data_IF_561198574380
#
_entry.id   IF_561198574380
#
_cell.length_a   1.000
_cell.length_b   1.000
_cell.length_c   1.000
_cell.angle_alpha   90.00
_cell.angle_beta   90.00
_cell.angle_gamma   90.00
#
_symmetry.space_group_name_H-M   'P 1'
#
loop_
_entity.id
_entity.type
_entity.pdbx_description
1 polymer ?
#
# COMPACT_ATOMS: atom_id res chain seq x y z
N UNK A 1 5.84 19.42 -42.59
CA UNK A 1 6.31 19.21 -41.17
C UNK A 1 5.94 19.51 -39.65
N UNK A 2 6.23 18.55 -39.22
CA UNK A 2 6.15 18.48 -37.82
C UNK A 2 5.05 17.40 -37.06
N UNK A 3 5.98 16.06 -36.96
CA UNK A 3 5.72 14.97 -36.74
C UNK A 3 6.25 14.78 -35.82
N UNK A 4 5.65 15.11 -34.49
CA UNK A 4 6.19 14.87 -32.82
C UNK A 4 5.19 14.79 -32.40
N UNK A 5 3.96 15.18 -32.05
CA UNK A 5 3.28 15.47 -30.77
C UNK A 5 1.94 14.34 -30.29
N UNK A 6 2.05 13.05 -30.49
CA UNK A 6 1.17 11.88 -30.07
C UNK A 6 1.58 11.12 -29.68
N UNK A 7 3.21 11.05 -29.22
CA UNK A 7 3.45 9.99 -28.67
C UNK A 7 3.59 9.90 -27.05
N UNK A 8 3.66 10.95 -26.43
CA UNK A 8 3.46 11.33 -25.23
C UNK A 8 2.41 11.03 -24.19
N UNK A 9 1.42 10.54 -24.62
CA UNK A 9 -0.19 10.65 -23.63
C UNK A 9 -0.29 9.11 -22.97
N UNK A 10 0.56 8.15 -23.50
CA UNK A 10 0.40 6.58 -23.33
C UNK A 10 1.59 6.40 -22.05
N UNK A 11 2.47 7.43 -22.04
CA UNK A 11 3.39 7.17 -21.10
C UNK A 11 3.09 7.25 -19.54
N UNK A 12 2.29 7.95 -19.16
CA UNK A 12 1.52 8.28 -17.76
C UNK A 12 0.84 7.00 -16.98
N UNK A 13 -0.02 6.34 -18.10
CA UNK A 13 -0.66 5.27 -17.04
C UNK A 13 0.29 4.23 -16.37
N UNK A 14 1.56 3.69 -16.87
CA UNK A 14 2.44 3.14 -16.48
C UNK A 14 3.30 2.77 -15.28
N UNK A 15 3.53 4.45 -14.51
CA UNK A 15 4.00 4.58 -13.65
C UNK A 15 3.25 5.06 -12.80
N UNK A 16 2.22 5.08 -12.68
CA UNK A 16 0.90 5.61 -11.63
C UNK A 16 0.74 4.19 -11.27
N UNK A 17 0.90 2.78 -11.68
CA UNK A 17 0.07 1.95 -11.41
C UNK A 17 1.00 1.26 -10.61
N UNK A 18 2.08 1.52 -10.06
CA UNK A 18 2.82 0.81 -9.09
C UNK A 18 2.55 1.13 -7.70
N UNK A 19 1.54 2.66 -7.41
CA UNK A 19 1.19 3.21 -6.27
C UNK A 19 -0.19 2.64 -5.73
N UNK A 20 -0.93 2.48 -6.68
CA UNK A 20 -2.52 2.05 -7.00
C UNK A 20 -2.51 0.86 -6.19
N UNK A 21 -1.23 -0.03 -6.26
CA UNK A 21 -1.57 -1.82 -5.17
C UNK A 21 -1.27 -1.18 -3.78
N UNK A 22 -0.62 0.13 -2.99
CA UNK A 22 -0.13 0.61 -2.26
C UNK A 22 -2.14 0.79 -1.18
N UNK A 23 -2.53 0.16 -0.83
CA UNK A 23 -3.58 -0.18 0.03
C UNK A 23 -2.96 0.80 1.43
N UNK A 24 -4.45 0.84 2.07
CA UNK A 24 -4.04 1.97 3.23
C UNK A 24 -3.01 1.40 4.07
N UNK A 25 -1.82 1.96 4.55
CA UNK A 25 -0.83 1.19 5.30
C UNK A 25 -1.75 1.41 6.40
N UNK A 26 -1.98 0.61 7.37
CA UNK A 26 -2.80 0.41 8.51
C UNK A 26 -2.46 0.00 9.33
N UNK A 27 -1.88 0.04 10.22
CA UNK A 27 -1.18 -0.01 11.49
C UNK A 27 -1.19 -1.80 12.09
N UNK A 28 -0.47 -1.80 13.29
CA UNK A 28 -0.12 -3.20 14.06
C UNK A 28 -1.36 -4.33 14.53
N UNK A 29 -0.89 -5.29 13.74
CA UNK A 29 -2.06 -6.62 14.27
C UNK A 29 -1.17 -7.20 15.24
N UNK A 30 -1.82 -7.69 16.32
CA UNK A 30 -1.09 -8.11 17.48
C UNK A 30 -2.02 -9.23 17.24
N UNK A 31 -1.00 -10.86 17.29
CA UNK A 31 -1.73 -12.20 17.55
C UNK A 31 -0.65 -12.82 18.21
N UNK A 32 -1.32 -13.40 19.38
CA UNK A 32 0.00 -13.46 20.84
C UNK A 32 0.71 -12.95 21.39
N UNK A 33 1.34 -12.61 21.18
CA UNK A 33 2.74 -11.59 21.64
C UNK A 33 3.59 -11.30 20.35
N UNK A 34 3.17 -11.48 19.25
CA UNK A 34 3.15 -11.01 17.88
C UNK A 34 2.53 -9.42 17.76
N UNK A 35 3.20 -8.88 17.18
CA UNK A 35 3.10 -7.16 16.42
C UNK A 35 3.24 -7.21 14.75
N UNK A 36 3.00 -6.89 14.17
CA UNK A 36 2.55 -7.15 12.68
C UNK A 36 3.11 -5.63 12.12
N UNK A 37 3.42 -4.85 12.00
CA UNK A 37 3.73 -3.65 12.14
C UNK A 37 3.10 -3.57 10.41
N UNK A 38 2.24 -2.31 10.18
CA UNK A 38 1.54 -1.93 8.95
C UNK A 38 3.00 -1.58 8.06
N UNK A 39 3.32 -2.53 6.99
CA UNK A 39 4.26 -1.81 6.52
C UNK A 39 3.65 -1.61 4.80
N UNK A 40 4.43 -0.78 3.71
CA UNK A 40 4.18 0.46 3.00
C UNK A 40 3.68 0.05 1.65
N UNK A 41 4.42 -1.42 1.20
CA UNK A 41 3.88 -1.53 0.22
C UNK A 41 2.84 -2.43 0.03
N UNK A 42 2.69 -4.00 1.34
CA UNK A 42 1.85 -4.43 1.47
C UNK A 42 1.04 -3.91 2.64
N UNK A 43 -0.34 -4.68 3.17
CA UNK A 43 -1.41 -3.97 4.21
C UNK A 43 -1.01 -4.95 5.22
N UNK A 44 -1.62 -4.94 6.33
CA UNK A 44 -1.09 -5.41 7.60
C UNK A 44 -2.35 -6.76 7.14
N UNK A 45 -2.07 -8.14 7.71
CA UNK A 45 -3.03 -8.63 7.81
C UNK A 45 -4.84 -8.57 9.03
N UNK A 46 -4.35 -7.74 9.92
CA UNK A 46 -5.34 -7.55 10.96
C UNK A 46 -6.43 -6.31 10.56
N UNK A 47 -7.65 -6.39 11.76
CA UNK A 47 -8.56 -5.75 11.00
C UNK A 47 -8.22 -4.60 13.04
N UNK A 48 -8.28 -3.21 12.75
CA UNK A 48 -7.64 -2.35 14.12
C UNK A 48 -8.65 -1.19 13.61
N UNK A 49 -8.44 -0.14 14.76
CA UNK A 49 -9.15 1.19 14.52
C UNK A 49 -7.83 2.29 14.65
N UNK A 50 -7.72 2.77 13.40
CA UNK A 50 -6.47 3.19 13.28
C UNK A 50 -6.73 4.74 12.49
N UNK A 51 -5.71 5.68 12.71
CA UNK A 51 -5.74 6.78 12.02
C UNK A 51 -4.65 7.08 11.39
N UNK A 52 -4.22 6.59 9.88
CA UNK A 52 -3.47 7.00 9.14
C UNK A 52 -2.76 8.54 9.14
N UNK A 53 -1.27 9.16 9.26
CA UNK A 53 -1.55 10.78 9.15
C UNK A 53 -0.35 11.09 9.64
N UNK A 54 0.44 11.48 8.12
CA UNK A 54 0.38 11.22 6.32
C UNK A 54 1.30 10.35 6.33
N UNK A 55 0.93 9.29 5.63
CA UNK A 55 1.92 8.49 4.85
C UNK A 55 2.55 9.43 3.92
N UNK A 56 4.14 9.74 4.06
CA UNK A 56 4.14 10.30 2.96
C UNK A 56 5.68 9.63 2.31
N UNK A 57 5.30 9.64 0.45
CA UNK A 57 6.11 9.16 -0.26
C UNK A 57 6.65 9.93 -1.19
N UNK A 58 8.08 10.21 -1.83
CA UNK A 58 8.61 10.23 -2.63
C UNK A 58 9.01 9.50 -3.62
N UNK A 59 8.45 9.51 -4.99
CA UNK A 59 8.96 8.80 -6.17
C UNK A 59 9.61 9.39 -7.32
N UNK A 60 10.69 8.87 -7.67
CA UNK A 60 11.34 9.03 -8.88
C UNK A 60 11.12 8.33 -10.39
N UNK A 61 9.37 8.60 -10.80
CA UNK A 61 9.56 8.27 -12.23
C UNK A 61 10.47 7.82 -13.47
N UNK A 62 9.84 6.66 -14.09
CA UNK A 62 10.32 6.46 -15.12
C UNK A 62 11.09 7.40 -16.37
N UNK A 63 9.76 8.54 -16.53
CA UNK A 63 9.86 10.03 -17.23
C UNK A 63 10.99 11.08 -17.26
N UNK A 64 11.22 10.75 -15.62
CA UNK A 64 12.03 11.87 -14.98
C UNK A 64 11.08 13.49 -14.34
N UNK A 65 10.20 12.72 -14.08
CA UNK A 65 9.08 13.65 -13.42
C UNK A 65 9.30 12.88 -11.48
N UNK A 66 9.11 13.70 -10.80
CA UNK A 66 9.11 13.33 -9.37
C UNK A 66 7.62 13.32 -9.00
N UNK A 67 7.25 12.54 -7.82
CA UNK A 67 5.70 12.30 -7.31
C UNK A 67 5.80 12.12 -5.57
N UNK A 68 5.29 13.34 -5.06
CA UNK A 68 5.23 13.40 -3.64
C UNK A 68 3.92 13.29 -3.59
N UNK A 69 4.22 12.18 -2.43
CA UNK A 69 2.30 12.04 -2.12
C UNK A 69 2.08 11.80 -0.32
N UNK A 70 0.68 12.04 -0.46
CA UNK A 70 0.35 12.06 1.12
C UNK A 70 -0.68 11.35 1.19
N UNK A 71 -1.03 10.68 1.76
CA UNK A 71 -1.98 9.86 1.92
C UNK A 71 -2.61 9.72 3.54
N UNK A 72 -3.83 10.01 3.53
CA UNK A 72 -4.69 9.42 4.54
C UNK A 72 -5.21 8.45 4.94
N UNK A 73 -5.52 8.00 5.79
CA UNK A 73 -6.09 6.52 6.30
C UNK A 73 -7.18 6.56 7.17
N UNK A 74 -8.61 6.48 7.03
CA UNK A 74 -8.99 5.97 8.72
C UNK A 74 -9.56 4.24 8.36
N UNK A 75 -9.21 4.03 9.46
CA UNK A 75 -9.92 2.00 9.77
C UNK A 75 -10.86 2.26 10.92
N UNK A 76 -11.69 1.82 11.02
CA UNK A 76 -12.94 1.25 12.00
C UNK A 76 -12.99 -0.03 11.65
N UNK A 77 -13.41 -0.65 12.83
CA UNK A 77 -13.40 -2.20 13.41
C UNK A 77 -15.53 -1.91 13.60
N UNK A 78 -15.79 -2.94 12.49
CA UNK A 78 -17.50 -3.22 12.58
C UNK A 78 -17.38 -4.25 13.77
N UNK A 79 -16.63 -5.28 13.68
CA UNK A 79 -16.39 -6.34 14.74
C UNK A 79 -15.25 -6.57 14.98
N UNK A 80 -14.95 -7.67 16.04
CA UNK A 80 -13.82 -7.64 16.04
C UNK A 80 -12.67 -8.35 15.22
N UNK A 81 -13.22 -8.66 14.17
CA UNK A 81 -12.95 -10.06 12.87
C UNK A 81 -13.43 -9.12 11.93
N UNK A 82 -13.70 -7.92 11.60
CA UNK A 82 -14.09 -7.37 10.63
C UNK A 82 -14.08 -5.49 10.60
N UNK A 83 -13.50 -5.03 9.53
CA UNK A 83 -13.09 -3.79 9.36
C UNK A 83 -13.89 -2.88 8.61
N UNK A 84 -13.51 -2.05 8.55
CA UNK A 84 -14.09 -0.92 6.77
C UNK A 84 -13.22 0.04 7.13
N UNK A 85 -12.65 0.36 5.86
CA UNK A 85 -11.93 1.63 6.13
C UNK A 85 -11.87 2.55 4.52
N UNK A 86 -11.04 3.60 4.72
CA UNK A 86 -11.75 4.97 4.00
C UNK A 86 -10.30 5.66 3.69
N UNK A 87 -9.89 5.67 2.73
CA UNK A 87 -8.75 6.76 2.27
C UNK A 87 -8.50 7.42 1.42
N UNK A 88 -8.10 8.78 0.82
CA UNK A 88 -7.23 9.06 -0.43
C UNK A 88 -6.33 9.67 0.06
N UNK A 89 -5.03 9.96 -1.40
CA UNK A 89 -4.16 10.33 -1.40
C UNK A 89 -4.31 12.11 -2.44
N UNK A 90 -3.03 12.79 -1.63
CA UNK A 90 -2.82 14.10 -2.25
C UNK A 90 -1.51 13.99 -2.79
N UNK A 91 -1.39 13.82 -3.74
CA UNK A 91 -0.35 14.27 -4.97
C UNK A 91 0.42 15.44 -5.64
N UNK A 92 1.33 15.35 -5.42
CA UNK A 92 2.17 16.40 -6.02
C UNK A 92 3.06 16.11 -7.18
N UNK A 93 2.80 16.67 -8.48
CA UNK A 93 3.76 15.45 -9.38
C UNK A 93 4.80 17.08 -9.65
N UNK A 94 5.81 17.20 -9.66
CA UNK A 94 6.96 18.01 -10.78
C UNK A 94 7.61 17.81 -11.42
N UNK A 95 8.10 18.21 -13.08
CA UNK A 95 8.32 17.88 -13.88
C UNK A 95 7.90 17.46 -14.98
N UNK A 96 6.24 16.94 -14.78
CA UNK A 96 5.61 16.31 -15.47
C UNK A 96 4.93 17.21 -16.70
N UNK A 97 4.41 16.36 -17.82
CA UNK A 97 4.32 16.76 -18.98
C UNK A 97 2.45 17.14 -18.74
N UNK A 98 1.88 18.78 -18.66
CA UNK A 98 0.47 19.13 -18.84
C UNK A 98 0.25 18.83 -20.09
N UNK A 99 -1.21 19.05 -19.48
CA UNK A 99 -2.69 19.17 -21.05
C UNK A 99 -2.18 19.85 -22.33
N UNK A 100 -1.50 20.77 -21.45
CA UNK A 100 -1.05 21.79 -22.80
C UNK A 100 0.39 21.67 -23.48
N UNK A 101 0.80 20.40 -23.18
CA UNK A 101 2.29 19.83 -23.60
C UNK A 101 3.64 20.58 -22.76
N UNK A 102 3.39 21.73 -21.98
CA UNK A 102 4.45 22.33 -21.17
C UNK A 102 4.37 21.27 -20.10
N UNK A 103 5.80 21.14 -19.78
CA UNK A 103 6.29 20.70 -18.20
C UNK A 103 6.27 21.81 -17.28
N UNK A 104 5.99 21.04 -15.92
CA UNK A 104 5.61 21.77 -14.98
C UNK A 104 4.85 20.89 -14.16
N UNK A 105 4.35 21.60 -12.66
CA UNK A 105 3.41 20.95 -11.35
C UNK A 105 2.09 21.07 -11.71
N UNK A 106 2.36 19.55 -11.28
CA UNK A 106 0.30 19.28 -11.10
C UNK A 106 -0.16 19.11 -9.57
N UNK A 107 -0.78 19.25 -9.06
CA UNK A 107 -1.42 18.71 -7.98
C UNK A 107 -2.79 18.54 -8.12
N UNK A 108 -3.35 17.37 -6.61
CA UNK A 108 -4.80 17.40 -6.92
C UNK A 108 -5.07 15.94 -5.73
N UNK A 109 -6.18 15.33 -5.52
CA UNK A 109 -6.48 14.35 -5.27
C UNK A 109 -6.73 12.99 -6.30
N UNK A 110 -5.95 11.94 -5.47
CA UNK A 110 -6.11 11.00 -6.07
C UNK A 110 -7.69 10.42 -5.91
N UNK A 111 -8.31 9.56 -6.31
CA UNK A 111 -9.92 8.84 -6.19
C UNK A 111 -9.85 8.58 -4.47
N UNK A 112 -11.04 8.57 -3.90
CA UNK A 112 -11.15 7.68 -3.05
C UNK A 112 -11.01 6.34 -2.88
N UNK A 113 -10.75 5.82 -1.86
CA UNK A 113 -10.73 3.94 -1.85
C UNK A 113 -11.45 3.89 -0.49
N UNK A 114 -12.17 2.46 -0.47
CA UNK A 114 -12.68 1.88 0.32
C UNK A 114 -12.41 0.42 0.06
N UNK A 115 -12.19 -0.04 1.53
CA UNK A 115 -12.07 -1.03 1.61
C UNK A 115 -13.27 -2.24 2.91
N UNK A 116 -13.58 -3.10 2.70
CA UNK A 116 -13.71 -4.20 3.60
C UNK A 116 -12.91 -5.22 4.12
N UNK A 117 -12.51 -5.65 5.27
CA UNK A 117 -11.30 -6.57 5.54
C UNK A 117 -12.03 -7.16 6.55
N UNK A 118 -11.52 -8.56 6.54
CA UNK A 118 -12.19 -9.97 7.71
C UNK A 118 -11.30 -10.90 7.85
N UNK A 119 -10.99 -10.97 9.31
CA UNK A 119 -10.23 -11.77 9.52
C UNK A 119 -11.06 -13.49 9.53
N UNK A 120 -11.16 -14.28 9.01
CA UNK A 120 -11.35 -15.60 9.43
C UNK A 120 -10.96 -16.51 9.91
N UNK A 121 -9.18 -16.04 10.64
CA UNK A 121 -8.83 -17.08 11.02
C UNK A 121 -7.20 -16.60 11.91
N UNK A 122 -7.32 -16.31 13.30
CA UNK A 122 -5.94 -16.23 13.67
C UNK A 122 -5.67 -17.62 14.76
N UNK A 123 -4.52 -17.59 15.49
CA UNK A 123 -4.06 -18.74 16.37
C UNK A 123 -2.63 -17.81 17.02
N UNK A 124 -3.00 -17.23 18.69
CA UNK A 124 -2.10 -16.52 18.99
C UNK A 124 -0.73 -17.07 19.91
N UNK A 125 -1.36 -18.77 19.93
CA UNK A 125 -0.25 -19.57 20.41
C UNK A 125 1.20 -19.91 18.94
N UNK A 126 0.80 -19.96 17.87
CA UNK A 126 1.35 -20.20 17.06
C UNK A 126 2.09 -19.07 16.37
N UNK A 127 1.43 -17.58 16.65
CA UNK A 127 1.63 -16.22 15.99
C UNK A 127 0.48 -16.26 14.39
N UNK A 128 -0.04 -16.82 14.26
CA UNK A 128 -0.98 -16.89 12.21
C UNK A 128 -2.09 -16.45 12.64
N UNK A 129 -2.12 -15.66 11.55
CA UNK A 129 -3.40 -15.02 11.33
C UNK A 129 -3.35 -15.03 9.30
N UNK A 130 -4.64 -15.47 8.98
CA UNK A 130 -5.21 -14.74 7.56
C UNK A 130 -5.71 -13.85 7.50
N UNK A 131 -6.14 -13.23 6.34
CA UNK A 131 -7.44 -12.20 6.23
C UNK A 131 -7.69 -12.19 5.08
N UNK A 132 -8.44 -11.45 4.22
CA UNK A 132 -9.19 -11.20 3.57
C UNK A 132 -9.83 -10.21 3.24
N UNK A 133 -9.72 -9.79 2.21
CA UNK A 133 -10.44 -8.11 1.81
C UNK A 133 -11.12 -7.55 0.33
N UNK A 134 -11.71 -6.85 0.19
CA UNK A 134 -12.42 -6.36 -0.65
C UNK A 134 -12.16 -4.95 -0.82
N UNK A 135 -11.80 -4.46 -2.11
CA UNK A 135 -11.41 -2.78 -2.05
C UNK A 135 -12.22 -2.33 -3.28
N UNK A 136 -12.35 -0.68 -3.22
CA UNK A 136 -13.37 -0.15 -4.67
C UNK A 136 -12.40 1.22 -4.42
N UNK A 137 -12.15 1.87 -5.40
CA UNK A 137 -11.25 3.10 -5.95
C UNK A 137 -12.64 3.50 -6.64
N UNK A 138 -13.45 4.11 -5.69
CA UNK A 138 -14.05 5.47 -6.59
C UNK A 138 -13.72 6.28 -7.33
N UNK A 139 -14.27 5.74 -8.99
CA UNK A 139 -14.01 6.95 -9.66
C UNK A 139 -15.30 8.62 -9.57
N UNK A 140 -14.45 9.37 -10.64
CA UNK A 140 -14.79 10.65 -10.44
C UNK A 140 -14.40 11.64 -9.14
N UNK A 141 -13.86 10.83 -8.02
CA UNK A 141 -13.81 11.29 -6.40
C UNK A 141 -12.84 12.02 -6.58
N UNK A 142 -11.71 11.74 -7.48
CA UNK A 142 -9.99 12.56 -7.33
C UNK A 142 -9.80 13.41 -8.71
N UNK A 143 -9.31 13.91 -9.31
CA UNK A 143 -8.52 14.93 -9.91
C UNK A 143 -8.03 14.79 -11.54
N UNK A 144 -8.52 14.37 -12.17
CA UNK A 144 -8.16 13.95 -13.62
C UNK A 144 -6.49 14.24 -13.96
N UNK A 145 -6.97 15.57 -13.88
CA UNK A 145 -5.31 16.04 -14.01
C UNK A 145 -3.83 15.93 -13.46
N UNK A 146 -4.06 14.78 -12.45
CA UNK A 146 -2.68 14.33 -11.91
C UNK A 146 -3.10 12.90 -12.14
N UNK A 147 -4.34 12.44 -12.66
CA UNK A 147 -4.10 10.68 -13.31
C UNK A 147 -4.95 9.97 -12.49
N UNK A 148 -6.20 10.65 -11.68
CA UNK A 148 -7.26 9.90 -11.06
C UNK A 148 -8.23 9.42 -11.80
N UNK A 149 -8.69 8.26 -11.84
CA UNK A 149 -9.03 7.26 -13.23
C UNK A 149 -10.61 7.82 -12.85
N UNK A 150 -11.08 7.60 -13.97
CA UNK A 150 -12.67 8.10 -14.54
C UNK A 150 -13.83 6.83 -14.46
N UNK A 151 -12.75 5.73 -13.73
CA UNK A 151 -13.62 4.08 -13.86
C UNK A 151 -13.22 3.80 -12.41
N UNK A 152 -14.20 3.07 -11.37
CA UNK A 152 -13.94 2.86 -10.87
C UNK A 152 -12.94 1.06 -10.90
N UNK A 153 -12.01 1.07 -9.83
CA UNK A 153 -11.49 -0.25 -9.56
C UNK A 153 -11.36 -1.14 -8.50
N UNK A 154 -11.63 -2.36 -8.87
CA UNK A 154 -12.22 -3.59 -7.96
C UNK A 154 -10.69 -4.35 -7.51
N UNK A 155 -10.47 -4.45 -6.15
CA UNK A 155 -9.96 -5.59 -5.18
C UNK A 155 -10.31 -6.57 -4.76
N UNK A 156 -9.81 -7.64 -5.37
CA UNK A 156 -9.62 -8.79 -4.00
C UNK A 156 -8.33 -8.97 -3.25
N UNK A 157 -8.42 -9.16 -2.20
CA UNK A 157 -7.07 -9.33 -1.31
C UNK A 157 -7.03 -10.53 -0.38
N UNK A 158 -5.94 -10.91 -0.44
CA UNK A 158 -5.88 -11.94 0.51
C UNK A 158 -4.33 -11.98 1.34
N UNK A 159 -4.55 -11.74 3.26
CA UNK A 159 -3.24 -11.89 3.67
C UNK A 159 -2.70 -12.95 4.59
N UNK A 160 -1.47 -12.54 4.52
CA UNK A 160 -1.03 -13.72 5.66
C UNK A 160 -0.27 -12.91 6.41
N UNK A 161 -0.06 -13.76 7.76
CA UNK A 161 0.90 -13.32 8.96
C UNK A 161 1.30 -14.50 9.47
N UNK A 162 2.63 -14.91 9.80
CA UNK A 162 3.69 -15.27 11.05
C UNK A 162 4.36 -15.37 11.79
N UNK A 163 4.04 -15.52 12.82
CA UNK A 163 5.48 -15.31 14.13
C UNK A 163 6.18 -16.65 13.87
N UNK A 164 7.67 -16.37 14.53
CA UNK A 164 8.52 -17.50 14.38
C UNK A 164 8.54 -17.88 16.15
N UNK A 165 7.50 -17.07 17.33
CA UNK A 165 7.87 -16.93 18.44
C UNK A 165 7.57 -18.57 19.01
N UNK A 166 7.52 -19.85 18.28
CA UNK A 166 7.15 -21.28 18.73
C UNK A 166 8.61 -21.78 18.51
N UNK A 167 9.28 -21.50 17.58
CA UNK A 167 10.68 -22.12 17.48
C UNK A 167 11.15 -22.29 18.74
N UNK A 168 12.29 -22.90 18.69
CA UNK A 168 13.17 -23.37 19.95
C UNK A 168 14.78 -22.06 20.00
N UNK A 169 14.51 -22.00 18.86
CA UNK A 169 15.85 -21.33 18.62
C UNK A 169 15.23 -19.52 19.05
N UNK A 170 16.47 -19.23 19.60
CA UNK A 170 16.01 -17.89 20.37
C UNK A 170 16.08 -16.57 19.63
N UNK A 171 17.12 -16.61 18.62
CA UNK A 171 17.61 -15.97 17.62
C UNK A 171 16.42 -15.95 16.63
N UNK A 172 16.07 -16.99 16.47
CA UNK A 172 15.05 -16.89 15.26
C UNK A 172 13.59 -16.57 15.51
N UNK A 173 13.63 -16.56 17.25
CA UNK A 173 11.88 -16.09 17.52
C UNK A 173 11.35 -14.59 17.14
N UNK A 174 12.18 -13.66 16.92
CA UNK A 174 11.97 -12.45 16.56
C UNK A 174 11.76 -12.27 15.18
N UNK A 175 11.93 -13.06 14.61
CA UNK A 175 11.26 -12.97 12.91
C UNK A 175 10.33 -12.99 13.08
N UNK A 176 9.54 -12.77 12.21
CA UNK A 176 8.05 -12.89 11.16
C UNK A 176 8.02 -12.54 9.86
N UNK A 177 6.98 -13.21 9.36
CA UNK A 177 6.18 -13.06 7.97
C UNK A 177 5.20 -12.67 7.78
N UNK A 178 5.00 -11.67 6.86
CA UNK A 178 3.55 -11.57 6.38
C UNK A 178 3.63 -11.54 4.85
N UNK A 179 2.43 -11.77 3.92
CA UNK A 179 2.05 -11.33 2.73
C UNK A 179 0.94 -10.95 2.14
N UNK A 180 1.01 -10.37 1.30
CA UNK A 180 0.02 -10.21 0.71
C UNK A 180 -0.60 -10.50 -1.18
N UNK A 181 -2.06 -10.75 -1.44
CA UNK A 181 -1.87 -11.22 -2.86
C UNK A 181 -3.31 -10.34 -3.08
N UNK A 182 -3.29 -9.88 -4.19
CA UNK A 182 -4.08 -8.65 -4.74
C UNK A 182 -4.33 -8.79 -6.10
N UNK A 183 -5.70 -8.90 -6.81
CA UNK A 183 -6.48 -9.32 -7.67
C UNK A 183 -6.91 -8.15 -8.16
N UNK A 184 -6.80 -6.80 -8.96
CA UNK A 184 -7.49 -5.70 -9.52
C UNK A 184 -7.90 -5.91 -10.88
N UNK A 185 -9.45 -5.60 -10.99
CA UNK A 185 -9.71 -4.96 -12.56
C UNK A 185 -10.69 -3.79 -12.48
N UNK A 186 -10.62 -3.51 -13.40
CA UNK A 186 -11.38 -2.05 -13.79
C UNK A 186 -13.09 -2.43 -14.01
N UNK A 187 -13.63 -1.07 -13.47
CA UNK A 187 -15.20 -1.67 -14.01
C UNK A 187 -15.48 -1.44 -15.68
N UNK A 188 -13.84 -0.40 -16.31
CA UNK A 188 -14.18 -0.33 -17.41
C UNK A 188 -12.66 -0.34 -18.10
N UNK A 189 -12.54 -2.13 -18.77
CA UNK A 189 -11.45 -2.57 -19.10
C UNK A 189 -11.24 -1.44 -20.48
N UNK A 190 -11.48 -1.12 -21.19
CA UNK A 190 -11.09 -0.45 -22.57
C UNK A 190 -12.33 0.73 -22.28
N UNK A 191 -11.27 1.94 -22.85
CA UNK A 191 -11.97 3.22 -23.19
C UNK A 191 -11.71 3.29 -24.94
N UNK A 192 -12.34 4.56 -25.15
CA UNK A 192 -12.22 4.18 -26.74
C UNK A 192 -11.73 6.07 -26.31
N UNK A 193 -10.96 6.56 -26.55
CA UNK A 193 -9.93 7.87 -26.32
C UNK A 193 -10.06 8.82 -27.63
N UNK A 194 -10.17 8.45 -28.53
CA UNK A 194 -10.58 9.00 -29.81
C UNK A 194 -10.70 8.37 -31.42
N UNK A 195 -10.40 9.50 -32.30
CA UNK A 195 -9.82 8.61 -33.34
C UNK A 195 -8.95 9.31 -33.64
N UNK A 196 -7.85 8.89 -34.39
CA UNK A 196 -6.31 9.36 -35.06
C UNK A 196 -6.77 10.46 -36.29
N UNK A 197 -6.75 11.36 -36.43
CA UNK A 197 -6.98 12.61 -37.62
C UNK A 197 -6.57 11.84 -38.68
N UNK A 198 -5.35 11.26 -38.23
CA UNK A 198 -4.47 11.08 -40.17
C UNK A 198 -4.54 9.91 -40.28
N UNK A 199 -4.92 8.16 -39.43
CA UNK A 199 -5.19 7.45 -39.90
C UNK A 199 -6.37 7.23 -40.18
N UNK A 200 -7.39 7.60 -38.92
CA UNK A 200 -8.61 6.91 -39.35
C UNK A 200 -8.79 5.88 -37.81
N UNK A 201 -7.85 5.39 -37.32
CA UNK A 201 -8.09 4.21 -36.56
C UNK A 201 -8.79 5.56 -35.03
N UNK A 202 -9.06 4.13 -34.25
CA UNK A 202 -9.53 4.15 -32.73
C UNK A 202 -8.77 4.29 -31.81
N UNK A 203 -8.44 5.63 -31.63
CA UNK A 203 -7.34 5.38 -30.25
C UNK A 203 -8.47 4.94 -28.56
N UNK A 204 -7.68 3.84 -28.56
CA UNK A 204 -8.36 2.80 -27.14
C UNK A 204 -7.45 3.09 -25.88
N UNK A 205 -7.64 3.06 -24.88
CA UNK A 205 -6.86 3.25 -23.76
C UNK A 205 -7.57 1.93 -23.26
N UNK A 206 -6.55 0.88 -22.65
CA UNK A 206 -6.36 -0.03 -22.52
C UNK A 206 -6.03 -0.08 -20.56
N UNK A 207 -6.63 -0.89 -19.67
CA UNK A 207 -6.60 -0.96 -18.52
C UNK A 207 -6.48 -2.22 -17.94
N UNK A 208 -5.43 -2.82 -17.77
CA UNK A 208 -5.19 -4.12 -17.39
C UNK A 208 -5.77 -4.55 -16.06
N UNK A 209 -6.42 -5.66 -16.22
CA UNK A 209 -6.41 -6.35 -14.63
C UNK A 209 -4.96 -6.81 -13.86
N UNK A 210 -4.68 -6.81 -13.26
CA UNK A 210 -2.98 -6.94 -12.51
C UNK A 210 -3.47 -7.74 -11.03
N UNK A 211 -2.31 -8.62 -11.28
CA UNK A 211 -1.71 -9.14 -9.76
C UNK A 211 -0.87 -8.82 -9.29
N UNK A 212 -1.14 -8.27 -8.20
CA UNK A 212 -0.29 -7.48 -7.27
C UNK A 212 0.16 -8.70 -6.06
N UNK A 213 1.55 -8.82 -5.52
CA UNK A 213 1.61 -9.83 -4.50
C UNK A 213 3.33 -9.32 -4.00
N UNK A 214 3.43 -9.77 -2.35
CA UNK A 214 4.40 -9.37 -1.94
C UNK A 214 4.50 -9.90 -0.36
N UNK A 215 5.75 -10.04 -0.18
CA UNK A 215 6.53 -10.47 1.18
C UNK A 215 7.34 -9.34 2.32
N UNK A 216 6.91 -9.12 3.03
CA UNK A 216 7.73 -8.48 4.23
C UNK A 216 8.61 -9.03 5.29
N UNK A 217 10.22 -9.95 5.21
CA UNK A 217 10.32 -9.62 6.48
C UNK A 217 10.36 -9.03 7.78
N UNK A 218 10.75 -9.29 8.66
CA UNK A 218 10.47 -8.29 9.80
C UNK A 218 11.44 -9.63 11.10
N UNK A 219 12.14 -8.41 11.78
CA UNK A 219 12.82 -8.82 12.79
C UNK A 219 12.36 -7.82 13.81
N UNK A 220 11.59 -8.11 14.90
CA UNK A 220 11.29 -7.44 16.03
C UNK A 220 12.05 -7.34 17.56
N UNK A 221 12.88 -6.42 17.26
CA UNK A 221 13.47 -5.94 18.77
C UNK A 221 12.79 -5.68 19.71
N UNK A 222 11.23 -5.56 19.31
CA UNK A 222 10.48 -5.32 20.17
C UNK A 222 10.31 -6.78 20.63
N UNK A 223 10.05 -7.24 20.00
CA UNK A 223 9.46 -9.19 20.80
C UNK A 223 10.71 -9.62 21.47
N UNK A 224 12.00 -9.30 20.77
CA UNK A 224 13.13 -9.82 21.85
C UNK A 224 13.15 -9.55 22.98
N UNK A 225 13.07 -8.17 23.03
CA UNK A 225 13.20 -7.86 25.01
C UNK A 225 12.17 -8.28 25.46
N UNK A 226 11.18 -8.50 24.83
CA UNK A 226 10.15 -8.75 25.88
C UNK A 226 9.56 -10.14 26.08
N UNK A 227 10.40 -11.22 25.29
CA UNK A 227 10.14 -12.43 25.06
C UNK A 227 11.18 -13.54 24.53
N UNK A 228 12.59 -12.87 24.79
CA UNK A 228 14.54 -12.86 24.67
C UNK A 228 15.02 -12.75 25.39
N UNK A 229 15.33 -12.01 24.88
CA UNK A 229 16.92 -11.13 25.67
C UNK A 229 16.38 -9.51 25.57
N UNK A 230 17.07 -9.31 26.62
CA UNK A 230 17.02 -7.42 27.02
C UNK A 230 17.60 -7.04 25.88
N UNK A 231 17.17 -5.83 25.50
CA UNK A 231 17.57 -4.86 24.40
C UNK A 231 17.74 -3.45 24.55
N UNK A 232 18.93 -3.15 24.08
CA UNK A 232 18.86 -1.59 24.77
C UNK A 232 18.48 -0.72 24.58
N UNK A 233 17.78 0.49 25.74
CA UNK A 233 16.51 0.78 25.61
C UNK A 233 16.09 1.98 24.24
N UNK A 234 16.95 2.34 23.58
CA UNK A 234 16.79 2.79 22.25
C UNK A 234 16.09 2.14 20.89
N UNK A 235 16.79 0.61 21.28
CA UNK A 235 16.08 0.03 20.23
C UNK A 235 14.80 -1.30 20.79
N UNK A 236 14.75 -1.16 21.65
CA UNK A 236 13.69 -1.91 22.16
C UNK A 236 11.98 -1.90 21.22
N UNK A 237 12.13 -0.75 20.76
CA UNK A 237 10.42 -0.70 19.92
C UNK A 237 10.61 -1.02 18.79
N UNK A 238 12.34 -0.53 18.14
CA UNK A 238 12.26 -0.98 16.91
C UNK A 238 11.72 -2.54 16.22
N UNK A 239 11.37 -2.30 14.75
CA UNK A 239 11.17 -3.70 13.89
C UNK A 239 12.16 -3.49 12.59
N UNK A 240 13.17 -3.50 12.47
CA UNK A 240 13.62 -3.49 11.26
C UNK A 240 13.06 -4.84 9.85
N UNK A 241 13.12 -4.41 8.44
CA UNK A 241 11.74 -5.10 7.55
C UNK A 241 12.67 -4.95 6.02
N UNK A 242 12.51 -5.85 5.70
CA UNK A 242 12.68 -5.99 4.35
C UNK A 242 11.44 -6.51 3.58
N UNK A 243 10.73 -5.53 2.56
CA UNK A 243 9.68 -5.98 2.10
C UNK A 243 9.67 -6.04 0.46
N UNK A 244 9.29 -6.47 -0.26
CA UNK A 244 9.15 -7.17 -1.77
C UNK A 244 7.75 -6.91 -2.67
N UNK A 245 7.78 -5.94 -3.25
CA UNK A 245 6.09 -6.15 -4.22
C UNK A 245 6.08 -6.21 -5.50
N UNK A 246 5.69 -6.62 -5.73
CA UNK A 246 5.60 -6.60 -7.31
C UNK A 246 4.57 -6.80 -7.95
N UNK A 247 3.79 -6.30 -8.94
CA UNK A 247 2.85 -6.04 -9.88
C UNK A 247 2.86 -6.43 -11.28
N UNK A 248 2.34 -7.67 -11.59
CA UNK A 248 1.87 -7.55 -13.00
C UNK A 248 0.38 -7.91 -13.84
N UNK A 249 0.39 -7.07 -14.86
CA UNK A 249 -0.52 -6.92 -15.89
C UNK A 249 -0.74 -8.52 -16.39
N UNK A 250 -2.35 -9.11 -15.78
CA UNK A 250 -2.46 -10.60 -16.11
C UNK A 250 -3.65 -10.75 -17.51
N UNK A 251 -4.59 -10.30 -17.42
CA UNK A 251 -5.14 -9.44 -19.11
C UNK A 251 -5.23 -8.10 -18.98
N UNK A 252 -6.27 -8.06 -20.32
CA UNK A 252 -6.56 -6.71 -21.06
C UNK A 252 -5.03 -5.77 -21.57
N UNK A 253 -3.98 -7.10 -21.83
CA UNK A 253 -2.98 -6.66 -22.10
C UNK A 253 -2.45 -6.54 -23.94
N UNK A 254 -3.65 -6.71 -24.38
CA UNK A 254 -3.21 -6.49 -26.01
C UNK A 254 -3.14 -5.75 -26.57
N UNK A 255 -2.50 -5.20 -27.74
CA UNK A 255 -1.74 -3.87 -28.50
C UNK A 255 -2.90 -3.40 -28.41
N UNK A 256 -2.83 -1.85 -28.28
CA UNK A 256 -3.94 -0.81 -28.93
C UNK A 256 -3.92 -0.78 -30.08
N UNK A 257 -4.51 -0.32 -31.14
CA UNK A 257 -4.78 -0.42 -32.40
C UNK A 257 -3.35 0.52 -32.84
N UNK A 258 -3.39 1.47 -31.75
CA UNK A 258 -1.97 2.21 -31.73
C UNK A 258 -1.02 2.49 -30.93
N UNK A 259 -0.40 1.28 -31.04
CA UNK A 259 1.17 0.98 -30.49
C UNK A 259 0.89 0.66 -28.86
N UNK A 260 1.61 -0.57 -28.38
CA UNK A 260 1.64 -0.98 -27.25
C UNK A 260 2.34 0.63 -26.00
N UNK A 261 1.62 0.61 -25.18
CA UNK A 261 2.51 1.51 -24.75
C UNK A 261 3.65 0.60 -23.83
N UNK A 262 4.85 1.50 -23.96
CA UNK A 262 6.20 0.47 -23.21
C UNK A 262 5.69 0.12 -21.97
N UNK A 263 6.10 -1.10 -21.21
CA UNK A 263 6.11 -1.91 -20.00
C UNK A 263 4.15 -2.16 -19.48
N UNK A 264 3.54 -1.98 -20.64
CA UNK A 264 2.17 -2.30 -20.16
C UNK A 264 2.10 -4.20 -19.91
N UNK A 265 2.90 -4.58 -20.54
CA UNK A 265 3.42 -6.53 -20.22
C UNK A 265 4.58 -6.61 -19.40
N UNK A 266 5.12 -5.42 -18.38
CA UNK A 266 5.96 -5.73 -17.64
C UNK A 266 5.58 -5.43 -16.22
N UNK A 267 6.17 -6.85 -15.62
CA UNK A 267 6.17 -7.10 -13.94
C UNK A 267 6.88 -6.03 -12.92
N UNK A 268 6.24 -4.78 -12.75
CA UNK A 268 7.46 -3.94 -12.28
C UNK A 268 6.91 -4.21 -10.95
N UNK A 269 7.95 -3.61 -9.47
CA UNK A 269 8.05 -4.02 -8.35
C UNK A 269 9.44 -3.63 -7.63
N UNK A 270 9.39 -3.37 -6.13
CA UNK A 270 10.35 -2.97 -5.29
C UNK A 270 11.16 -3.51 -4.98
N UNK A 271 12.36 -3.34 -4.44
CA UNK A 271 12.27 -4.15 -2.76
C UNK A 271 12.48 -2.53 -1.64
N UNK A 272 12.25 -2.70 -0.64
CA UNK A 272 12.02 -1.62 0.63
C UNK A 272 12.42 -1.80 1.85
N UNK A 273 13.96 -1.80 2.05
CA UNK A 273 14.25 -2.09 2.95
C UNK A 273 14.15 -0.75 3.98
N UNK A 274 13.58 -1.10 5.17
CA UNK A 274 13.33 -0.52 5.99
C UNK A 274 13.04 -0.84 7.61
N UNK A 275 12.49 0.35 8.39
CA UNK A 275 12.39 -0.09 10.00
C UNK A 275 11.36 0.69 10.49
N UNK A 276 10.52 0.15 11.60
CA UNK A 276 9.09 0.83 12.23
C UNK A 276 9.26 0.98 13.95
N UNK A 277 9.24 1.80 14.31
CA UNK A 277 8.96 2.07 15.62
C UNK A 277 7.72 2.01 16.70
N UNK A 278 7.22 1.40 17.27
CA UNK A 278 6.07 1.44 17.49
C UNK A 278 6.20 1.66 19.34
N UNK A 279 5.88 2.77 19.27
CA UNK A 279 5.64 4.16 20.33
C UNK A 279 4.89 4.88 21.49
N UNK A 280 4.82 4.85 22.07
CA UNK A 280 4.02 5.68 23.40
C UNK A 280 4.18 6.37 23.87
N UNK A 281 3.46 7.48 23.83
CA UNK A 281 3.65 9.03 24.19
C UNK A 281 2.82 9.53 25.55
N UNK A 282 2.57 9.15 26.55
CA UNK A 282 1.79 8.92 27.61
C UNK A 282 0.40 8.75 26.59
N UNK A 283 -0.81 8.89 26.80
CA UNK A 283 -2.09 8.07 26.06
C UNK A 283 -1.88 8.40 24.61
N UNK A 284 -0.82 8.56 24.02
CA UNK A 284 -1.03 8.48 22.45
C UNK A 284 0.61 7.20 22.23
N UNK A 285 -0.77 6.46 21.13
CA UNK A 285 -0.07 4.97 21.19
C UNK A 285 0.43 5.47 19.33
N UNK A 286 1.38 4.68 18.53
CA UNK A 286 1.77 5.14 17.58
C UNK A 286 2.07 4.35 16.80
N UNK A 287 2.44 4.27 15.40
CA UNK A 287 3.70 3.67 14.54
C UNK A 287 4.30 4.91 13.50
N UNK A 288 5.93 4.76 13.43
CA UNK A 288 6.57 5.41 12.89
C UNK A 288 7.04 4.79 12.14
N UNK A 289 7.67 4.74 10.89
CA UNK A 289 7.81 3.78 9.64
C UNK A 289 8.86 4.73 8.60
N UNK A 290 10.21 3.89 8.09
CA UNK A 290 10.49 4.63 7.26
C UNK A 290 10.72 3.61 6.32
N UNK A 291 11.18 3.18 4.95
CA UNK A 291 11.58 2.58 3.70
C UNK A 291 12.00 3.17 2.89
N UNK A 292 13.30 2.54 2.03
CA UNK A 292 13.39 2.95 0.91
C UNK A 292 13.22 2.04 -0.59
N UNK A 293 12.61 2.66 -1.42
CA UNK A 293 11.68 2.47 -2.19
C UNK A 293 13.08 1.67 -3.63
N UNK A 294 13.24 0.53 -3.52
CA UNK A 294 14.60 0.36 -5.04
C UNK A 294 13.95 -0.31 -5.87
N UNK A 295 13.60 0.19 -6.94
CA UNK A 295 12.97 -0.55 -8.04
C UNK A 295 14.24 -1.57 -8.41
N UNK A 296 13.16 -3.05 -8.75
CA UNK A 296 13.39 -4.00 -9.35
C UNK A 296 13.91 -3.84 -10.80
N UNK A 297 13.72 -3.04 -11.48
CA UNK A 297 13.80 -2.73 -12.95
C UNK A 297 13.20 -1.23 -13.55
N UNK A 298 13.66 -1.11 -14.97
CA UNK A 298 13.69 0.12 -15.39
C UNK A 298 12.04 0.48 -15.41
N UNK A 299 10.63 0.20 -15.92
CA UNK A 299 9.63 -0.28 -15.75
C UNK A 299 8.99 0.29 -14.55
N UNK A 300 9.60 -0.11 -13.29
CA UNK A 300 9.66 -0.12 -11.73
C UNK A 300 10.12 1.45 -10.97
N UNK A 301 11.10 2.04 -12.01
CA UNK A 301 11.86 3.42 -12.11
C UNK A 301 13.20 3.18 -11.83
N UNK A 302 13.87 4.85 -12.10
CA UNK A 302 15.07 5.17 -12.67
C UNK A 302 16.03 5.03 -11.29
N UNK A 303 15.14 5.64 -9.83
CA UNK A 303 15.76 6.05 -9.26
C UNK A 303 15.59 5.09 -7.62
N UNK A 304 15.97 5.50 -6.96
CA UNK A 304 15.63 5.29 -4.90
C UNK A 304 14.58 5.89 -5.02
N UNK A 305 13.22 5.61 -4.44
CA UNK A 305 12.33 6.58 -3.79
C UNK A 305 12.50 6.45 -2.13
N UNK A 306 12.25 7.09 -1.90
CA UNK A 306 11.26 6.86 0.01
C UNK A 306 10.11 6.90 -0.01
N UNK A 307 9.64 6.47 1.30
CA UNK A 307 8.45 6.43 1.94
C UNK A 307 8.59 6.32 3.60
N UNK A 308 7.54 7.28 4.21
CA UNK A 308 7.77 7.03 5.79
C UNK A 308 6.48 7.33 6.04
N UNK A 309 5.52 6.63 7.35
CA UNK A 309 4.21 6.44 7.67
C UNK A 309 4.18 6.79 9.17
N UNK A 310 3.28 7.91 9.54
CA UNK A 310 2.74 8.00 10.59
C UNK A 310 1.40 7.99 10.99
N UNK A 311 1.08 6.29 11.67
CA UNK A 311 -0.19 6.01 12.29
C UNK A 311 -0.47 6.19 13.49
N UNK A 312 -1.19 6.57 14.30
CA UNK A 312 -2.21 6.18 15.57
C UNK A 312 -3.16 5.50 15.49
N UNK A 313 -2.91 4.44 16.55
CA UNK A 313 -3.74 3.54 17.34
C UNK A 313 -4.84 3.75 17.80
N UNK A 314 -5.99 4.21 17.23
CA UNK A 314 -7.18 4.17 18.44
C UNK A 314 -7.62 3.69 19.21
N UNK A 315 -7.59 2.40 18.54
CA UNK A 315 -7.87 1.55 19.95
C UNK A 315 -7.63 1.22 21.21
N UNK A 316 -6.15 1.19 21.20
CA UNK A 316 -5.17 1.93 22.38
C UNK A 316 -5.63 2.97 22.90
N UNK A 317 -5.84 4.22 22.25
CA UNK A 317 -5.88 5.41 23.00
C UNK A 317 -7.00 5.88 23.31
N UNK A 318 -8.13 4.86 22.64
CA UNK A 318 -9.60 5.72 23.27
C UNK A 318 -10.52 3.72 22.97
N UNK A 319 -10.07 3.28 24.00
CA UNK A 319 -10.63 1.80 23.81
C UNK A 319 -12.06 1.50 24.51
N UNK A 320 -12.69 2.75 24.78
CA UNK A 320 -13.83 2.59 25.21
C UNK A 320 -15.06 3.45 23.96
N UNK A 321 -14.27 3.97 23.25
CA UNK A 321 -15.01 5.44 22.21
C UNK A 321 -14.14 4.77 20.77
N UNK A 322 -13.37 5.80 20.14
CA UNK A 322 -12.88 5.72 18.98
C UNK A 322 -12.73 3.76 18.41
N UNK A 323 -11.53 3.23 19.79
CA UNK A 323 -11.35 1.86 19.54
C UNK A 323 -12.30 0.93 19.61
N UNK A 324 -12.95 1.04 19.84
CA UNK A 324 -13.95 -0.03 20.36
C UNK A 324 -14.59 -0.27 19.12
N UNK A 325 -15.11 -1.91 18.89
CA UNK A 325 -15.80 -2.20 17.72
C UNK A 325 -17.25 -1.71 17.74
N UNK A 326 -17.68 -1.59 16.81
CA UNK A 326 -19.71 -1.18 16.31
C UNK A 326 -20.40 -2.17 16.99
N UNK A 327 -19.51 -3.18 16.98
CA UNK A 327 -20.66 -4.75 17.47
C UNK A 327 -19.22 -5.80 18.15
N UNK A 328 -20.23 -6.04 19.30
CA UNK A 328 -19.06 -7.20 19.70
C UNK A 328 -18.13 -6.53 20.63
N UNK A 329 -17.47 -7.20 21.20
CA UNK A 329 -16.87 -7.21 22.67
C UNK A 329 -14.77 -7.44 21.73
N UNK A 330 -14.01 -6.93 21.94
CA UNK A 330 -12.41 -7.10 21.12
C UNK A 330 -12.27 -7.87 22.90
N UNK A 331 -11.26 -9.20 22.03
CA UNK A 331 -10.69 -10.10 23.06
C UNK A 331 -10.06 -9.35 23.78
N UNK A 332 -9.57 -9.73 25.07
CA UNK A 332 -8.58 -8.67 25.81
C UNK A 332 -7.14 -8.95 25.05
N UNK A 333 -6.42 -7.72 24.83
CA UNK A 333 -4.84 -8.52 24.48
C UNK A 333 -3.88 -8.42 25.39
N UNK A 334 -2.80 -9.16 25.42
CA UNK A 334 -2.03 -9.69 26.05
C UNK A 334 -1.45 -8.66 26.64
N UNK A 335 -1.68 -8.23 28.15
CA UNK A 335 -0.79 -7.30 28.85
C UNK A 335 0.38 -6.56 28.79
N UNK A 336 1.38 -6.06 28.51
CA UNK A 336 2.75 -5.81 28.72
C UNK A 336 3.43 -5.80 27.30
N UNK A 337 3.20 -6.02 26.21
CA UNK A 337 4.18 -5.73 24.46
C UNK A 337 4.79 -4.12 24.58
N UNK A 338 4.27 -3.26 25.65
CA UNK A 338 5.09 -2.28 25.88
C UNK A 338 6.29 -1.53 26.94
#
# INVERSE_FOLDING_TARGET
MSHSSLACAGTFAAAAALITGIGPALSHTIVGNRVFPATIGIDDPGVNDELGLPTFAYLANPDDSFEYDFKLAYQKTITPDLSFSVGSQFTHLVNTLKPDGSLGTLNGWRNVNTQLKYVPYQNAEHEFIVAAAGSVEWDHTGNASIGADRFSSITAKAFVGKGFGDVSCDWLRPFAVTGEIDYTWSTHPIDVTGVDPDTGLVLIDQRPTRLTYGATLQYSLLYMNANVHEVPEFFRQLIPTVEAVFSMPVSNIGPSVIGAVPGTHETTGTVQPGAFYIGRLGPLSFELGAEALIPINRASGKHVGAVAILDFFLDDMFPDSLGKPLFGARQPRAAGLY
#
